data_IF_017160153906
#
_entry.id   IF_017160153906
#
_cell.length_a   1.000
_cell.length_b   1.000
_cell.length_c   1.000
_cell.angle_alpha   90.00
_cell.angle_beta   90.00
_cell.angle_gamma   90.00
#
_symmetry.space_group_name_H-M   'P 1'
#
loop_
_entity.id
_entity.type
_entity.pdbx_description
1 polymer ?
#
# COMPACT_ATOMS: atom_id res chain seq x y z
N UNK A 1 11.15 -5.43 -31.49
CA UNK A 1 10.66 -5.88 -30.10
C UNK A 1 10.15 -7.16 -30.09
N UNK A 2 11.06 -8.19 -29.16
CA UNK A 2 10.53 -9.22 -29.27
C UNK A 2 9.70 -9.65 -28.61
N UNK A 3 8.35 -10.76 -29.24
CA UNK A 3 7.33 -11.36 -28.33
C UNK A 3 7.44 -11.67 -26.94
N UNK A 4 6.95 -11.35 -25.75
CA UNK A 4 7.31 -11.98 -24.62
C UNK A 4 6.88 -13.31 -24.73
N UNK A 5 7.71 -13.76 -23.92
CA UNK A 5 7.37 -15.74 -24.11
C UNK A 5 5.80 -15.59 -23.50
N UNK A 6 5.29 -16.77 -23.62
CA UNK A 6 4.21 -17.89 -23.31
C UNK A 6 4.38 -17.74 -21.35
N UNK A 7 5.32 -18.07 -21.08
CA UNK A 7 5.76 -18.17 -19.48
C UNK A 7 5.42 -16.93 -19.08
N UNK A 8 5.85 -15.79 -19.59
CA UNK A 8 6.25 -14.28 -18.97
C UNK A 8 4.31 -14.03 -18.87
N UNK A 9 3.61 -14.09 -19.84
CA UNK A 9 2.44 -13.87 -20.04
C UNK A 9 1.56 -14.38 -19.26
N UNK A 10 2.13 -15.47 -18.66
CA UNK A 10 0.69 -16.32 -17.64
C UNK A 10 1.37 -15.68 -16.82
N UNK A 11 2.60 -15.26 -16.35
CA UNK A 11 3.05 -14.78 -14.93
C UNK A 11 2.69 -13.52 -14.80
N UNK A 12 2.23 -12.48 -16.03
CA UNK A 12 1.75 -11.02 -15.66
C UNK A 12 0.08 -11.33 -15.43
N UNK A 13 -0.63 -12.57 -16.01
CA UNK A 13 -2.35 -12.30 -16.01
C UNK A 13 -2.40 -13.18 -14.46
N UNK A 14 -1.33 -14.07 -13.74
CA UNK A 14 -1.71 -14.24 -12.70
C UNK A 14 -1.51 -13.61 -11.74
N UNK A 15 -0.71 -12.15 -12.09
CA UNK A 15 -0.36 -11.63 -10.78
C UNK A 15 -1.69 -10.54 -11.00
N UNK A 16 -1.84 -9.66 -12.52
CA UNK A 16 -3.03 -8.85 -12.53
C UNK A 16 -4.41 -9.63 -11.98
N UNK A 17 -4.56 -10.98 -11.32
CA UNK A 17 -5.73 -11.80 -11.07
C UNK A 17 -5.43 -12.08 -9.23
N UNK A 18 -4.10 -11.72 -9.06
CA UNK A 18 -4.17 -11.44 -7.50
C UNK A 18 -4.67 -10.69 -6.95
N UNK A 19 -4.41 -9.11 -7.65
CA UNK A 19 -4.72 -7.60 -7.04
C UNK A 19 -6.37 -7.54 -8.06
N UNK A 20 -7.29 -8.62 -8.26
CA UNK A 20 -8.23 -8.57 -8.91
C UNK A 20 -8.70 -7.55 -10.08
N UNK A 21 -8.00 -7.32 -10.94
CA UNK A 21 -8.10 -6.77 -12.38
C UNK A 21 -7.99 -7.39 -13.58
N UNK A 22 -7.58 -8.80 -13.42
CA UNK A 22 -7.73 -9.05 -14.82
C UNK A 22 -8.56 -9.23 -15.92
N UNK A 23 -9.95 -8.43 -15.90
CA UNK A 23 -10.59 -8.04 -16.42
C UNK A 23 -10.18 -7.06 -17.51
N UNK A 24 -9.14 -6.26 -17.02
CA UNK A 24 -8.48 -5.27 -17.65
C UNK A 24 -7.39 -5.55 -18.08
N UNK A 25 -6.71 -7.17 -18.33
CA UNK A 25 -5.35 -7.44 -19.04
C UNK A 25 -5.07 -6.67 -20.19
N UNK A 26 -5.85 -6.35 -20.63
CA UNK A 26 -5.57 -5.76 -22.49
C UNK A 26 -5.86 -4.19 -22.50
N UNK A 27 -6.52 -3.91 -21.38
CA UNK A 27 -6.90 -2.33 -21.31
C UNK A 27 -5.31 -1.17 -20.86
N UNK A 28 -5.33 -0.60 -22.08
CA UNK A 28 -4.43 0.58 -22.03
C UNK A 28 -4.34 1.09 -20.52
N UNK A 29 -2.60 1.30 -19.81
CA UNK A 29 -2.45 1.66 -18.78
C UNK A 29 -3.45 3.18 -18.46
N UNK A 30 -3.31 4.56 -20.02
CA UNK A 30 -4.65 5.68 -19.44
C UNK A 30 -5.24 5.53 -19.66
N UNK A 31 -6.34 4.31 -19.84
CA UNK A 31 -7.42 3.99 -19.60
C UNK A 31 -8.15 3.66 -17.86
N UNK A 32 -6.74 3.51 -17.33
CA UNK A 32 -7.27 3.35 -15.98
C UNK A 32 -7.69 3.91 -14.74
N UNK A 33 -8.40 3.93 -13.86
CA UNK A 33 -8.74 5.22 -12.77
C UNK A 33 -7.02 4.52 -12.17
N UNK A 34 -7.20 5.95 -11.40
CA UNK A 34 -6.16 5.69 -10.41
C UNK A 34 -5.60 4.31 -9.50
N UNK A 35 -7.14 4.05 -8.66
CA UNK A 35 -7.06 2.84 -8.05
C UNK A 35 -6.37 1.56 -8.69
N UNK A 36 -6.94 1.64 -9.62
CA UNK A 36 -6.53 0.67 -10.83
C UNK A 36 -5.45 0.15 -11.12
N UNK A 37 -4.33 1.57 -11.57
CA UNK A 37 -2.98 1.99 -11.94
C UNK A 37 -2.26 1.23 -10.49
N UNK A 38 -2.78 1.57 -9.47
CA UNK A 38 -2.40 1.34 -8.46
C UNK A 38 -1.66 -0.71 -8.22
N UNK A 39 -3.38 -1.00 -8.36
CA UNK A 39 -3.24 -2.55 -8.47
C UNK A 39 -2.37 -2.99 -9.86
N UNK A 40 -2.01 -2.25 -10.72
CA UNK A 40 -1.40 -2.71 -11.89
C UNK A 40 0.56 -2.54 -11.54
N UNK A 41 0.70 -1.40 -10.62
CA UNK A 41 1.87 -1.18 -10.49
C UNK A 41 2.11 -2.26 -9.09
N UNK A 42 1.69 -2.52 -8.34
CA UNK A 42 1.78 -3.95 -7.12
C UNK A 42 1.37 -5.21 -8.43
N UNK A 43 0.72 -5.60 -9.24
CA UNK A 43 0.86 -6.87 -9.35
C UNK A 43 2.27 -6.64 -10.82
N UNK A 44 2.56 -5.41 -11.15
CA UNK A 44 4.07 -5.77 -11.84
C UNK A 44 5.34 -5.63 -10.77
N UNK A 45 5.20 -5.76 -9.40
CA UNK A 45 5.97 -5.94 -8.48
C UNK A 45 5.95 -7.28 -8.15
N UNK A 46 4.36 -8.04 -7.78
CA UNK A 46 4.52 -9.47 -7.43
C UNK A 46 4.95 -10.19 -8.95
N UNK A 47 5.40 -9.89 -10.43
CA UNK A 47 5.98 -11.09 -11.17
C UNK A 47 7.40 -10.79 -10.65
N UNK A 48 7.64 -10.20 -9.84
CA UNK A 48 9.40 -10.18 -9.96
C UNK A 48 9.53 -11.46 -8.20
N UNK A 49 8.56 -11.98 -7.76
CA UNK A 49 8.62 -12.74 -7.03
C UNK A 49 9.09 -12.08 -5.92
N UNK A 50 8.68 -10.87 -4.72
CA UNK A 50 9.52 -10.58 -3.78
C UNK A 50 9.17 -10.88 -2.89
N UNK A 51 10.18 -10.89 -1.95
CA UNK A 51 10.03 -11.25 -0.21
C UNK A 51 9.69 -10.14 0.60
N UNK A 52 9.63 -8.61 -0.06
CA UNK A 52 9.28 -7.70 0.57
C UNK A 52 8.84 -6.54 -0.51
N UNK A 53 7.27 -5.97 -0.59
CA UNK A 53 7.08 -4.99 -1.18
C UNK A 53 7.65 -3.70 -0.37
N UNK A 54 8.06 -2.68 -0.75
CA UNK A 54 8.43 -1.19 -0.49
C UNK A 54 7.50 -0.32 -0.81
N UNK A 55 6.57 0.31 -1.01
CA UNK A 55 5.65 1.40 -1.19
C UNK A 55 5.52 2.81 -0.27
N UNK A 56 5.73 3.37 -0.92
CA UNK A 56 6.07 5.12 -0.86
C UNK A 56 4.51 5.81 -1.32
N UNK A 57 3.93 6.65 -0.07
CA UNK A 57 2.21 7.14 -0.30
C UNK A 57 1.88 6.16 -1.29
N UNK A 58 1.11 4.87 -1.45
CA UNK A 58 0.44 4.15 -2.47
C UNK A 58 -0.88 4.61 -2.59
N UNK A 59 -1.15 5.60 -1.89
CA UNK A 59 -2.81 5.93 -1.51
C UNK A 59 -2.80 7.07 -1.60
N UNK A 60 -1.99 8.53 -1.59
CA UNK A 60 -1.74 9.49 -1.92
C UNK A 60 -3.07 10.87 -2.70
N UNK A 61 -3.10 9.98 -3.78
CA UNK A 61 -3.98 10.55 -4.98
C UNK A 61 -5.29 9.73 -5.44
N UNK A 62 -5.46 9.07 -4.00
CA UNK A 62 -7.03 8.46 -3.94
C UNK A 62 -7.95 9.02 -3.00
N UNK A 63 -8.81 8.72 -3.64
CA UNK A 63 -10.30 9.23 -3.23
C UNK A 63 -10.81 7.98 -1.87
N UNK A 64 -11.08 7.88 -0.23
CA UNK A 64 -10.91 7.16 0.52
C UNK A 64 -11.27 6.15 0.34
N UNK A 65 -12.40 6.04 -0.41
CA UNK A 65 -12.85 4.64 -0.62
C UNK A 65 -11.99 3.46 -1.42
N UNK A 66 -11.29 4.20 -2.69
CA UNK A 66 -10.62 4.05 -3.28
C UNK A 66 -8.80 3.20 -2.57
N UNK A 67 -8.23 3.89 -1.66
CA UNK A 67 -7.96 3.70 -0.77
C UNK A 67 -7.66 2.83 0.56
N UNK A 68 -9.14 2.73 0.68
CA UNK A 68 -9.23 1.67 1.75
C UNK A 68 -8.93 0.42 0.76
N UNK A 69 -9.21 0.08 -0.09
CA UNK A 69 -9.18 -0.90 -1.09
C UNK A 69 -7.95 -1.36 -1.63
N UNK A 70 -7.34 -0.42 -1.90
CA UNK A 70 -5.65 -0.68 -2.00
C UNK A 70 -5.06 -1.11 -0.92
N UNK A 71 -5.25 -0.71 0.51
CA UNK A 71 -4.84 -1.27 1.46
C UNK A 71 -5.06 -2.73 1.76
N UNK A 72 -6.57 -3.30 1.83
CA UNK A 72 -7.20 -4.33 1.56
C UNK A 72 -6.42 -4.88 0.65
N UNK A 73 -5.66 -4.16 -0.41
CA UNK A 73 -5.13 -5.46 -1.65
C UNK A 73 -4.17 -6.00 -1.10
N UNK A 74 -3.07 -4.78 -0.31
CA UNK A 74 -1.68 -5.08 0.48
C UNK A 74 -2.04 -6.01 1.80
N UNK A 75 -2.53 -5.92 2.39
CA UNK A 75 -2.87 -7.10 3.27
C UNK A 75 -3.39 -8.25 3.28
N UNK A 76 -4.07 -8.43 1.96
CA UNK A 76 -4.23 -10.03 1.35
C UNK A 76 -3.08 -10.71 0.91
N UNK A 77 -2.36 -9.53 0.13
CA UNK A 77 -1.13 -9.79 -0.10
C UNK A 77 -0.14 -10.82 0.65
N UNK A 78 -0.23 -9.78 1.63
CA UNK A 78 0.73 -9.84 2.97
C UNK A 78 -0.11 -11.06 3.68
N UNK A 79 -1.48 -11.28 3.89
CA UNK A 79 -1.63 -12.77 4.34
C UNK A 79 -1.78 -14.04 3.37
N UNK A 80 -2.35 -14.01 2.38
CA UNK A 80 -2.13 -15.10 1.37
C UNK A 80 -0.65 -15.46 0.40
N UNK A 81 0.28 -14.85 0.54
CA UNK A 81 1.71 -14.95 -0.29
C UNK A 81 2.84 -15.02 0.71
N UNK A 82 2.97 -14.42 2.50
CA UNK A 82 3.84 -14.48 3.24
C UNK A 82 4.67 -13.38 2.63
N UNK A 83 4.10 -12.43 1.60
CA UNK A 83 5.52 -11.10 1.63
C UNK A 83 5.47 -10.19 2.14
N UNK A 84 6.11 -9.58 3.38
CA UNK A 84 6.45 -8.60 3.88
C UNK A 84 6.24 -7.42 3.28
N UNK A 85 5.38 -6.15 3.35
CA UNK A 85 4.86 -4.82 3.08
C UNK A 85 5.42 -4.05 4.23
N UNK A 86 5.92 -3.20 3.37
CA UNK A 86 6.56 -1.59 4.25
C UNK A 86 6.03 -0.20 3.67
N UNK A 87 5.35 -0.04 4.06
CA UNK A 87 4.46 1.35 3.54
C UNK A 87 4.84 2.50 4.68
N UNK A 88 5.40 3.54 3.57
CA UNK A 88 5.49 4.92 3.95
C UNK A 88 4.40 5.22 3.69
N UNK A 89 3.39 5.96 4.56
CA UNK A 89 2.36 6.52 4.42
C UNK A 89 1.62 8.06 5.46
N UNK A 90 0.99 9.10 4.78
CA UNK A 90 0.47 9.69 5.98
C UNK A 90 -0.83 10.11 6.41
N UNK A 91 -1.64 8.86 6.05
CA UNK A 91 -2.99 9.22 6.75
C UNK A 91 -2.57 7.90 7.79
N UNK A 92 -2.72 8.49 8.81
CA UNK A 92 -2.63 7.92 10.53
C UNK A 92 -3.69 7.04 10.36
N UNK A 93 -4.96 7.43 10.14
CA UNK A 93 -6.14 6.26 10.30
C UNK A 93 -5.72 5.35 9.66
N UNK A 94 -5.63 5.45 8.25
CA UNK A 94 -5.30 4.26 7.35
C UNK A 94 -4.24 3.31 7.69
N UNK A 95 -2.95 3.84 8.60
CA UNK A 95 -1.89 3.36 9.15
C UNK A 95 -2.46 2.18 10.34
N UNK A 96 -2.74 2.92 11.11
CA UNK A 96 -3.93 2.33 12.28
C UNK A 96 -4.80 1.37 12.21
N UNK A 97 -5.51 1.75 10.98
CA UNK A 97 -6.39 0.28 10.53
C UNK A 97 -6.00 -0.92 9.99
N UNK A 98 -4.95 -0.85 8.93
CA UNK A 98 -4.47 -1.62 8.35
C UNK A 98 -2.54 -2.41 8.59
N UNK A 99 -2.11 -1.38 9.14
CA UNK A 99 -1.25 -2.15 9.86
C UNK A 99 -0.56 -2.92 11.25
N UNK A 100 0.21 -3.93 10.95
CA UNK A 100 0.12 -4.97 12.81
C UNK A 100 1.16 -4.27 13.39
N UNK A 101 1.99 -2.87 12.86
CA UNK A 101 3.54 -2.76 13.44
C UNK A 101 3.50 -1.33 12.74
N UNK A 102 3.47 0.03 13.67
CA UNK A 102 3.64 1.34 13.09
C UNK A 102 5.30 1.52 13.58
N UNK A 103 6.03 2.28 12.34
CA UNK A 103 7.54 2.85 13.07
C UNK A 103 7.16 4.47 12.77
N UNK A 104 6.85 5.07 13.90
CA UNK A 104 7.04 6.85 14.05
C UNK A 104 8.58 7.33 13.98
N UNK A 105 8.64 8.29 12.60
CA UNK A 105 9.81 8.79 12.42
C UNK A 105 9.78 10.24 12.74
N UNK A 106 10.82 11.08 13.59
CA UNK A 106 10.68 12.83 13.70
C UNK A 106 12.01 13.00 13.41
N UNK A 107 12.77 14.01 12.95
CA UNK A 107 13.13 14.72 12.70
C UNK A 107 14.53 13.69 12.50
N UNK A 108 14.16 12.85 11.25
CA UNK A 108 15.38 11.76 11.29
C UNK A 108 15.75 11.05 12.47
N UNK A 109 15.01 10.74 13.51
CA UNK A 109 15.11 9.75 14.67
C UNK A 109 13.99 8.59 14.60
N UNK A 110 13.83 7.21 14.73
CA UNK A 110 13.00 6.59 15.21
C UNK A 110 12.69 7.35 16.75
N UNK A 111 10.68 7.58 17.08
CA UNK A 111 10.51 8.03 17.66
C UNK A 111 9.31 6.85 18.52
N UNK A 112 8.64 6.10 17.78
CA UNK A 112 8.23 5.12 18.16
C UNK A 112 8.28 3.79 16.96
N UNK A 113 8.26 2.41 18.06
CA UNK A 113 8.24 1.44 16.95
C UNK A 113 7.73 0.22 18.27
N UNK A 114 6.18 0.09 17.38
CA UNK A 114 5.63 -0.92 17.78
C UNK A 114 3.97 -1.29 17.41
N UNK A 115 3.34 -2.23 17.91
CA UNK A 115 2.04 -2.51 17.51
C UNK A 115 1.50 -1.27 17.14
N UNK A 116 0.56 -1.21 16.26
CA UNK A 116 -0.31 -0.70 16.12
C UNK A 116 -1.78 -0.27 16.75
N UNK A 117 -1.79 -1.21 17.95
CA UNK A 117 -3.06 -1.41 18.87
C UNK A 117 -2.48 -0.44 19.99
N UNK A 118 -1.06 -0.19 20.29
CA UNK A 118 -0.20 0.37 21.30
C UNK A 118 -0.15 1.91 20.71
N UNK A 119 -0.17 2.91 19.70
CA UNK A 119 -0.32 3.69 19.32
C UNK A 119 -1.72 4.08 20.02
N UNK A 120 -1.22 5.11 21.06
CA UNK A 120 -2.47 6.29 21.41
C UNK A 120 -2.28 7.65 21.11
N UNK A 121 -2.55 8.90 21.75
CA UNK A 121 -2.37 10.28 21.28
C UNK A 121 -0.97 10.96 21.66
N UNK A 122 -0.49 10.08 22.73
CA UNK A 122 0.90 10.82 23.10
C UNK A 122 1.86 9.78 22.26
N UNK A 123 1.82 8.75 21.41
CA UNK A 123 2.74 8.18 20.73
C UNK A 123 2.38 9.33 19.48
N UNK A 124 1.22 9.78 18.71
CA UNK A 124 1.07 10.36 17.76
C UNK A 124 1.67 11.61 18.07
N UNK A 125 1.35 12.22 19.13
CA UNK A 125 2.48 13.80 19.69
C UNK A 125 3.72 13.42 19.35
N UNK A 126 4.18 12.34 20.14
CA UNK A 126 5.65 12.14 19.72
C UNK A 126 6.10 12.41 18.54
N UNK A 127 4.70 11.82 17.13
CA UNK A 127 5.79 11.78 15.65
C UNK A 127 5.32 13.16 15.24
N UNK A 128 4.23 13.41 15.55
CA UNK A 128 3.79 14.82 14.51
C UNK A 128 4.03 16.06 15.82
N UNK A 129 4.08 16.24 16.52
CA UNK A 129 4.43 17.58 17.64
C UNK A 129 2.95 17.72 18.37
N UNK A 130 2.68 18.26 19.66
CA UNK A 130 1.49 18.62 20.17
C UNK A 130 0.36 19.09 19.12
N UNK A 131 0.38 19.80 18.18
CA UNK A 131 -0.54 20.32 16.93
C UNK A 131 -1.76 19.30 16.40
N UNK A 132 -1.51 17.36 16.24
CA UNK A 132 -1.74 16.55 15.85
C UNK A 132 -3.62 16.55 15.85
N UNK A 133 -4.21 16.81 16.78
CA UNK A 133 -5.15 16.79 17.58
C UNK A 133 -6.24 17.85 17.07
N UNK A 134 -5.90 19.19 16.43
CA UNK A 134 -6.39 20.26 16.63
C UNK A 134 -7.37 20.83 14.46
N UNK A 135 -7.03 19.86 13.69
CA UNK A 135 -7.04 20.15 12.34
C UNK A 135 -8.76 18.92 11.81
N UNK A 136 -9.15 18.35 12.29
CA UNK A 136 -9.97 17.55 12.36
C UNK A 136 -11.66 18.31 12.91
N UNK A 137 -11.72 19.40 12.67
CA UNK A 137 -13.11 20.06 12.96
C UNK A 137 -12.90 21.55 11.96
N UNK A 138 -13.31 21.21 10.72
CA UNK A 138 -14.01 22.07 9.76
C UNK A 138 -14.66 21.12 8.49
#
# INVERSE_FOLDING_TARGET
LGAFRKEDKLKALESLDKVGILDKAYMRADQLSGGQQQRVALARTLTQSPHIILADEPVAALDPVTAKQVMQDFVHINQEMGISILLNIHHVELALEYADRIIGIRAGKIVYDGPSARVDQAVLDSIYGEQAGAEECV
#
